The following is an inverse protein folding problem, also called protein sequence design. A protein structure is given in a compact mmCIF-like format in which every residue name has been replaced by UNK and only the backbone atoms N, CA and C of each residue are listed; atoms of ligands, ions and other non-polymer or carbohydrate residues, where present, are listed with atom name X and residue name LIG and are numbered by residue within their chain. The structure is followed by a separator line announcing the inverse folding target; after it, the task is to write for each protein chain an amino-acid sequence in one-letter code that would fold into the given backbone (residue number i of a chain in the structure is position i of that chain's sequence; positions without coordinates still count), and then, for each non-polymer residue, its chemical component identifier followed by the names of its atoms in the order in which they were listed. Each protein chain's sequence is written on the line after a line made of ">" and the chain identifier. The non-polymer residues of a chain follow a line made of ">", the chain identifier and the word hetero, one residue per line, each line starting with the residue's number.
data_IF_005444935684
#
_entry.id   IF_005444935684
#
_cell.length_a   1.000
_cell.length_b   1.000
_cell.length_c   1.000
_cell.angle_alpha   90.00
_cell.angle_beta   90.00
_cell.angle_gamma   90.00
#
_symmetry.space_group_name_H-M   'P 1'
#
loop_
_entity.id
_entity.type
_entity.pdbx_description
1 polymer ?
#
# COMPACT_ATOMS: atom_id res chain seq x y z
N UNK A 1 -15.42 1.89 -19.67
CA UNK A 1 -14.14 2.35 -19.37
C UNK A 1 -14.21 1.14 -18.27
N UNK A 2 -12.70 1.03 -18.21
CA UNK A 2 -12.52 -0.17 -16.95
C UNK A 2 -11.93 0.76 -16.03
N UNK A 3 -12.77 0.93 -14.91
CA UNK A 3 -12.50 1.93 -13.80
C UNK A 3 -10.76 1.58 -12.97
N UNK A 4 -9.93 2.27 -13.37
CA UNK A 4 -8.60 2.43 -13.01
C UNK A 4 -8.41 2.63 -11.33
N UNK A 5 -8.35 1.10 -10.61
CA UNK A 5 -8.26 0.79 -9.17
C UNK A 5 -7.35 1.69 -8.34
N UNK A 6 -7.37 1.95 -7.00
CA UNK A 6 -6.66 2.61 -6.42
C UNK A 6 -6.22 1.78 -5.23
N UNK A 7 -5.06 1.59 -4.98
CA UNK A 7 -4.71 0.49 -4.24
C UNK A 7 -3.54 1.10 -2.88
N UNK A 8 -3.08 0.77 -2.09
CA UNK A 8 -2.33 1.62 -0.77
C UNK A 8 -1.41 0.50 -0.55
N UNK A 9 -0.09 0.91 -0.86
CA UNK A 9 1.27 -0.40 -0.23
C UNK A 9 1.73 0.14 1.71
N UNK A 10 1.57 -0.74 2.08
CA UNK A 10 2.10 -0.56 3.67
C UNK A 10 3.08 -1.51 3.25
N UNK A 11 4.60 -0.63 4.02
CA UNK A 11 5.65 -0.99 3.89
C UNK A 11 6.41 -1.37 5.62
N UNK A 12 6.83 -2.38 5.83
CA UNK A 12 8.15 -2.90 7.05
C UNK A 12 9.10 -2.18 7.18
N UNK A 13 9.29 -1.70 7.77
CA UNK A 13 10.99 -0.80 8.53
C UNK A 13 11.89 -2.09 8.70
N UNK A 14 11.96 -3.22 9.28
CA UNK A 14 12.45 -4.33 9.44
C UNK A 14 13.01 -4.88 7.59
N UNK A 15 14.41 -4.62 7.70
CA UNK A 15 14.99 -5.30 6.51
C UNK A 15 14.59 -3.69 5.13
N UNK A 16 15.16 -2.56 5.49
CA UNK A 16 14.46 -1.74 4.87
C UNK A 16 14.70 -1.23 3.63
N UNK A 17 16.18 -1.57 3.12
CA UNK A 17 16.80 -2.03 2.01
C UNK A 17 15.61 -2.58 1.04
N UNK A 18 15.57 -4.17 1.77
CA UNK A 18 15.19 -5.19 0.63
C UNK A 18 13.39 -4.63 0.35
N UNK A 19 13.00 -4.47 1.76
CA UNK A 19 11.56 -3.63 1.22
C UNK A 19 11.54 -2.57 0.39
N UNK A 20 12.31 -1.71 0.06
CA UNK A 20 12.44 -0.78 -0.71
C UNK A 20 12.67 -1.02 -2.41
N UNK A 21 13.55 -2.36 -2.35
CA UNK A 21 13.82 -2.60 -3.93
C UNK A 21 11.92 -3.60 -4.17
N UNK A 22 11.47 -3.81 -3.26
CA UNK A 22 9.90 -4.62 -3.66
C UNK A 22 8.57 -3.61 -3.63
N UNK A 23 9.24 -2.23 -3.20
CA UNK A 23 8.45 -1.01 -3.32
C UNK A 23 8.51 -0.68 -4.78
N UNK A 24 9.82 -0.38 -5.14
CA UNK A 24 9.83 -0.24 -6.12
C UNK A 24 9.04 -1.00 -7.56
N UNK A 25 9.76 -2.02 -7.82
CA UNK A 25 8.79 -3.39 -8.67
C UNK A 25 7.21 -3.13 -7.84
N UNK A 26 6.55 -3.04 -6.77
CA UNK A 26 5.44 -2.80 -6.86
C UNK A 26 4.62 -1.45 -7.69
N UNK A 27 5.67 -0.74 -7.66
CA UNK A 27 4.84 0.73 -7.50
C UNK A 27 5.07 0.88 -9.56
N UNK A 28 6.44 0.20 -10.06
CA UNK A 28 6.20 -0.24 -11.33
C UNK A 28 5.02 -0.88 -12.18
N UNK A 29 4.56 -2.07 -11.40
CA UNK A 29 3.95 -3.07 -11.95
C UNK A 29 1.97 -2.11 -12.00
N UNK A 30 2.24 -1.90 -10.97
CA UNK A 30 0.85 -0.65 -10.42
C UNK A 30 0.79 -0.04 -11.70
N UNK A 31 1.75 0.81 -12.03
CA UNK A 31 1.91 1.56 -13.19
C UNK A 31 1.40 1.46 -14.69
N UNK A 32 2.01 -0.26 -14.62
CA UNK A 32 2.04 -1.50 -15.54
C UNK A 32 0.83 -1.63 -15.82
N UNK A 33 0.01 -1.93 -15.05
CA UNK A 33 -1.32 -2.17 -14.48
C UNK A 33 -2.58 -1.31 -14.59
N UNK A 34 -1.98 -0.20 -14.95
CA UNK A 34 -2.83 0.77 -15.39
C UNK A 34 -3.62 0.93 -13.21
N UNK A 35 -2.96 0.58 -12.56
CA UNK A 35 -3.43 1.42 -11.09
C UNK A 35 -2.76 2.00 -10.46
N UNK A 36 -3.71 3.07 -9.43
CA UNK A 36 -3.34 4.38 -8.70
C UNK A 36 -3.11 3.74 -7.52
N UNK A 37 -1.62 4.55 -7.28
CA UNK A 37 -1.01 4.09 -5.87
C UNK A 37 -1.67 5.63 -5.01
N UNK A 38 -2.30 5.05 -4.06
CA UNK A 38 -2.95 6.29 -2.94
C UNK A 38 -1.49 6.00 -2.16
N UNK A 39 -2.11 6.23 -0.52
CA UNK A 39 -1.03 6.20 0.68
C UNK A 39 0.31 4.60 0.59
N UNK A 40 1.21 5.08 0.77
CA UNK A 40 2.55 4.10 0.58
C UNK A 40 2.70 4.50 2.41
N UNK A 41 2.39 3.60 3.54
CA UNK A 41 2.65 3.48 4.73
C UNK A 41 3.44 2.99 5.35
N UNK A 42 4.66 3.37 6.07
CA UNK A 42 6.05 2.95 6.96
C UNK A 42 5.40 2.04 8.12
N UNK A 43 5.66 1.35 8.30
CA UNK A 43 5.65 0.51 9.93
C UNK A 43 7.09 -0.06 10.07
N UNK A 44 6.96 -0.11 11.77
CA UNK A 44 8.18 -0.63 12.27
C UNK A 44 8.40 -2.41 11.72
N UNK A 45 7.78 -3.26 12.25
CA UNK A 45 7.51 -4.50 11.83
C UNK A 45 6.20 -4.94 11.02
N UNK A 46 6.15 -6.13 10.91
CA UNK A 46 5.08 -7.41 10.50
C UNK A 46 4.01 -7.07 11.05
N UNK A 47 4.02 -7.14 12.28
CA UNK A 47 3.12 -7.32 12.87
C UNK A 47 2.21 -6.22 13.51
N UNK A 48 2.44 -4.86 12.28
CA UNK A 48 1.97 -3.75 13.01
C UNK A 48 1.01 -3.62 11.90
N UNK A 49 1.17 -4.47 10.38
CA UNK A 49 0.29 -4.39 9.49
C UNK A 49 -1.12 -4.71 9.64
N UNK A 50 -1.74 -5.28 10.24
CA UNK A 50 -3.07 -4.99 10.48
C UNK A 50 -3.68 -3.14 11.19
N UNK A 51 -2.86 -2.76 11.97
CA UNK A 51 -2.93 -1.61 12.37
C UNK A 51 -2.54 -0.62 11.48
N UNK A 52 -1.77 -0.83 10.44
CA UNK A 52 -1.68 0.25 9.00
C UNK A 52 -2.82 0.16 8.44
N UNK A 53 -3.10 -0.82 8.22
CA UNK A 53 -4.49 -1.24 6.88
C UNK A 53 -5.79 -0.61 7.51
N UNK A 54 -6.06 -0.63 8.97
CA UNK A 54 -7.08 -0.34 9.63
C UNK A 54 -6.90 1.15 9.59
N UNK A 55 -5.48 1.83 9.54
CA UNK A 55 -5.64 3.71 9.85
C UNK A 55 -6.22 3.91 8.97
N UNK A 56 -5.57 3.36 7.20
CA UNK A 56 -5.22 4.03 5.97
C UNK A 56 -7.43 3.57 5.60
N UNK A 57 -8.03 2.33 6.22
CA UNK A 57 -8.99 2.60 5.67
C UNK A 57 -10.30 3.11 6.63
N UNK A 58 -9.34 3.88 7.38
CA UNK A 58 -10.32 5.00 8.58
C UNK A 58 -10.49 6.11 7.89
N UNK A 59 -9.49 6.80 6.58
CA UNK A 59 -8.95 7.78 6.57
C UNK A 59 -10.04 7.78 5.34
N UNK A 60 -9.87 6.76 4.55
CA UNK A 60 -10.43 6.54 3.03
C UNK A 60 -11.84 6.76 3.41
N UNK A 61 -12.71 6.19 4.49
CA UNK A 61 -14.10 6.03 4.81
C UNK A 61 -14.58 6.96 5.18
N UNK A 62 -13.44 7.78 6.22
CA UNK A 62 -14.32 9.46 6.41
C UNK A 62 -14.04 10.19 5.54
N UNK A 63 -13.07 10.36 4.58
CA UNK A 63 -13.19 11.31 2.97
C UNK A 63 -14.40 10.69 2.43
N UNK A 64 -15.22 9.72 2.60
CA UNK A 64 -15.91 9.46 1.60
C UNK A 64 -15.65 8.61 0.16
N UNK A 65 -14.24 8.22 0.23
CA UNK A 65 -13.17 7.79 -0.83
C UNK A 65 -13.29 6.08 -1.06
N UNK A 66 -13.73 5.41 -2.31
CA UNK A 66 -13.19 4.11 -2.27
C UNK A 66 -11.87 3.92 -2.87
N UNK A 67 -11.10 2.58 -1.88
CA UNK A 67 -10.05 2.03 -2.23
C UNK A 67 -10.28 0.24 -2.72
N UNK A 68 -9.79 -0.14 -3.68
CA UNK A 68 -9.68 -1.69 -3.88
C UNK A 68 -9.00 -2.28 -3.40
N UNK A 69 -7.89 -2.06 -2.50
CA UNK A 69 -6.98 -3.01 -1.63
C UNK A 69 -5.87 -2.11 -0.94
N UNK A 70 -4.96 -3.12 -0.53
CA UNK A 70 -3.81 -3.11 -0.04
C UNK A 70 -2.33 -4.01 -1.06
N UNK A 71 -1.40 -3.71 -1.20
CA UNK A 71 -0.38 -4.53 -1.20
C UNK A 71 0.74 -4.22 0.48
N UNK A 72 1.32 -5.38 0.89
CA UNK A 72 1.93 -5.46 1.77
C UNK A 72 3.16 -6.02 1.30
N UNK A 73 4.06 -5.33 2.03
CA UNK A 73 5.38 -5.76 1.54
C UNK A 73 6.28 -5.47 3.19
N UNK A 74 6.54 -7.08 3.28
CA UNK A 74 7.51 -7.12 4.95
C UNK A 74 7.77 -8.32 4.78
N UNK A 75 8.91 -8.45 5.92
CA UNK A 75 9.93 -9.39 5.98
C UNK A 75 10.38 -9.15 7.33
#
# INVERSE_FOLDING_TARGET
>A
MIKMGLIHIICTSYHKPQIEKMLEVAKKTAKEEGRQIGDVYWLPGVLEIPYGIRKISKKYVYDGNQHDGFVVLGI
#
